data_IF_500075661533
#
_entry.id   IF_500075661533
#
_cell.length_a   1.000
_cell.length_b   1.000
_cell.length_c   1.000
_cell.angle_alpha   90.00
_cell.angle_beta   90.00
_cell.angle_gamma   90.00
#
_symmetry.space_group_name_H-M   'P 1'
#
loop_
_entity.id
_entity.type
_entity.pdbx_description
1 polymer ?
#
# COMPACT_ATOMS: atom_id res chain seq x y z
N UNK A 1 -15.65 -11.88 -26.49
CA UNK A 1 -16.11 -10.69 -27.80
C UNK A 1 -14.92 -9.99 -27.30
N UNK A 2 -13.94 -9.73 -28.23
CA UNK A 2 -12.40 -8.77 -28.18
C UNK A 2 -12.89 -7.16 -27.91
N UNK A 3 -12.82 -6.16 -27.40
CA UNK A 3 -13.38 -4.54 -27.29
C UNK A 3 -12.57 -3.94 -28.50
N UNK A 4 -11.10 -4.34 -28.79
CA UNK A 4 -10.58 -3.89 -29.89
C UNK A 4 -10.91 -4.54 -30.99
N UNK A 5 -11.75 -5.66 -31.18
CA UNK A 5 -12.22 -5.85 -32.71
C UNK A 5 -13.75 -5.03 -33.12
N UNK A 6 -14.21 -4.87 -32.41
CA UNK A 6 -15.41 -3.79 -32.14
C UNK A 6 -15.17 -2.94 -32.37
N UNK A 7 -13.90 -2.22 -31.59
CA UNK A 7 -13.55 -0.32 -32.03
C UNK A 7 -13.01 -0.81 -32.96
N UNK A 8 -12.52 -1.42 -33.96
CA UNK A 8 -12.03 -1.10 -35.49
C UNK A 8 -13.04 -1.58 -36.01
N UNK A 9 -13.87 -2.26 -35.66
CA UNK A 9 -15.33 -2.74 -37.33
C UNK A 9 -16.11 -0.89 -36.95
N UNK A 10 -16.24 -0.91 -35.50
CA UNK A 10 -17.11 1.02 -35.94
C UNK A 10 -16.25 1.89 -36.34
N UNK A 11 -15.13 1.97 -36.42
CA UNK A 11 -13.94 3.07 -36.79
C UNK A 11 -14.06 3.00 -38.72
N UNK A 12 -14.11 1.83 -38.51
CA UNK A 12 -14.54 1.48 -40.45
C UNK A 12 -15.26 1.58 -41.50
N UNK A 13 -16.59 1.46 -39.85
CA UNK A 13 -18.07 1.93 -40.72
C UNK A 13 -18.21 3.76 -40.54
N UNK A 14 -17.50 4.17 -39.61
CA UNK A 14 -17.36 6.11 -39.54
C UNK A 14 -16.53 6.09 -40.95
N UNK A 15 -15.67 5.57 -41.33
CA UNK A 15 -14.96 6.04 -42.15
C UNK A 15 -15.46 5.63 -43.63
N UNK A 16 -16.28 4.77 -43.91
CA UNK A 16 -16.63 4.59 -44.59
C UNK A 16 -17.65 5.43 -45.20
N UNK A 17 -18.83 5.38 -43.82
CA UNK A 17 -19.28 6.62 -43.84
C UNK A 17 -18.94 8.09 -43.95
N UNK A 18 -17.99 8.32 -44.03
CA UNK A 18 -16.94 9.86 -44.09
C UNK A 18 -17.23 10.03 -45.96
N UNK A 19 -16.36 8.94 -46.05
CA UNK A 19 -16.11 8.61 -47.84
C UNK A 19 -17.52 8.79 -48.68
N UNK A 20 -18.71 8.66 -48.18
CA UNK A 20 -19.77 9.09 -48.46
C UNK A 20 -20.34 10.24 -48.66
N UNK A 21 -19.48 11.66 -48.20
CA UNK A 21 -20.12 12.53 -48.19
C UNK A 21 -19.67 13.35 -49.53
N UNK A 22 -20.94 13.90 -50.50
CA UNK A 22 -20.02 14.93 -51.26
C UNK A 22 -19.13 15.68 -51.58
N UNK A 23 -18.35 15.19 -52.18
CA UNK A 23 -17.19 16.38 -52.73
C UNK A 23 -17.26 17.77 -52.38
N UNK A 24 -18.46 18.75 -52.12
CA UNK A 24 -19.04 19.80 -51.90
C UNK A 24 -19.08 19.97 -50.07
N UNK A 25 -19.75 19.01 -49.54
CA UNK A 25 -19.53 19.19 -48.35
C UNK A 25 -18.12 19.13 -47.52
N UNK A 26 -17.30 18.03 -48.17
CA UNK A 26 -15.93 17.62 -47.47
C UNK A 26 -15.05 19.25 -48.06
N UNK A 27 -15.25 20.06 -49.50
CA UNK A 27 -14.56 21.25 -49.37
C UNK A 27 -15.00 22.54 -48.43
N UNK A 28 -16.03 22.59 -48.06
CA UNK A 28 -17.16 23.16 -47.43
C UNK A 28 -16.50 23.49 -45.59
N UNK A 29 -16.33 22.13 -44.98
CA UNK A 29 -15.41 21.47 -44.09
C UNK A 29 -14.45 21.98 -44.27
N UNK A 30 -13.47 21.36 -45.12
CA UNK A 30 -12.09 22.18 -45.39
C UNK A 30 -11.77 23.33 -44.61
N UNK A 31 -12.90 23.94 -46.07
CA UNK A 31 -12.57 25.57 -46.06
C UNK A 31 -13.21 26.02 -44.48
N UNK A 32 -14.31 25.85 -43.90
CA UNK A 32 -14.44 25.96 -42.46
C UNK A 32 -13.31 25.44 -41.45
N UNK A 33 -12.68 24.45 -41.21
CA UNK A 33 -11.28 24.23 -40.51
C UNK A 33 -10.42 24.95 -40.95
N UNK A 34 -10.07 25.45 -42.24
CA UNK A 34 -8.83 26.63 -42.42
C UNK A 34 -9.04 27.93 -41.71
N UNK A 35 -10.52 28.23 -41.77
CA UNK A 35 -10.59 29.23 -41.27
C UNK A 35 -10.90 29.06 -39.47
N UNK A 36 -11.49 28.08 -38.90
CA UNK A 36 -11.28 27.99 -37.80
C UNK A 36 -9.81 28.11 -37.06
N UNK A 37 -9.15 27.35 -37.62
CA UNK A 37 -7.45 27.28 -37.50
C UNK A 37 -7.09 28.66 -37.48
N UNK A 38 -7.39 29.14 -38.79
CA UNK A 38 -6.62 31.06 -38.69
C UNK A 38 -7.37 31.22 -37.43
N UNK A 39 -8.67 31.47 -37.05
CA UNK A 39 -9.06 32.43 -35.36
C UNK A 39 -8.68 31.67 -34.35
N UNK A 40 -8.67 30.23 -34.41
CA UNK A 40 -8.20 29.69 -32.51
C UNK A 40 -6.98 28.92 -32.91
N UNK A 41 -6.04 28.88 -32.18
CA UNK A 41 -4.76 27.79 -32.00
C UNK A 41 -5.42 26.60 -31.32
N UNK A 42 -5.22 25.72 -31.81
CA UNK A 42 -6.03 24.41 -31.42
C UNK A 42 -6.29 23.73 -30.09
N UNK A 43 -7.74 24.25 -29.19
CA UNK A 43 -7.99 23.62 -28.48
C UNK A 43 -8.88 22.10 -28.37
N UNK A 44 -8.85 21.77 -29.32
CA UNK A 44 -8.79 20.46 -29.68
C UNK A 44 -7.97 19.40 -28.89
N UNK A 45 -6.93 19.99 -28.72
CA UNK A 45 -6.18 19.25 -27.66
C UNK A 45 -6.46 19.04 -26.28
N UNK A 46 -6.83 20.06 -26.02
CA UNK A 46 -7.33 20.47 -24.11
C UNK A 46 -8.52 19.24 -24.18
N UNK A 47 -9.39 19.18 -24.61
CA UNK A 47 -10.92 17.88 -24.47
C UNK A 47 -10.38 16.86 -24.80
N UNK A 48 -9.39 16.25 -25.69
CA UNK A 48 -8.99 15.07 -25.83
C UNK A 48 -7.58 14.44 -24.82
N UNK A 49 -6.97 16.00 -24.34
CA UNK A 49 -6.26 15.56 -23.27
C UNK A 49 -6.74 14.99 -21.76
N UNK A 50 -7.88 15.95 -21.53
CA UNK A 50 -8.32 15.98 -20.46
C UNK A 50 -9.35 14.45 -20.42
N UNK A 51 -9.94 14.34 -21.26
CA UNK A 51 -10.99 12.58 -21.97
C UNK A 51 -9.47 11.61 -21.64
N UNK A 52 -8.31 11.85 -22.24
CA UNK A 52 -7.19 10.77 -21.94
C UNK A 52 -6.78 10.96 -20.66
N UNK A 53 -6.44 12.33 -19.92
CA UNK A 53 -6.10 12.25 -18.81
C UNK A 53 -6.54 11.93 -17.72
N UNK A 54 -8.32 12.26 -17.55
CA UNK A 54 -9.11 11.10 -16.61
C UNK A 54 -8.76 9.30 -16.90
N UNK A 55 -8.97 8.89 -18.19
CA UNK A 55 -8.91 7.70 -17.59
C UNK A 55 -7.70 7.08 -17.51
N UNK A 56 -6.38 7.57 -18.15
CA UNK A 56 -4.76 7.38 -17.13
C UNK A 56 -4.80 7.32 -15.20
N UNK A 57 -5.32 9.11 -15.25
CA UNK A 57 -5.66 9.27 -14.05
C UNK A 57 -6.86 7.70 -13.25
N UNK A 58 -8.05 7.41 -13.75
CA UNK A 58 -8.59 6.61 -13.24
C UNK A 58 -7.62 4.69 -13.11
N UNK A 59 -7.17 4.86 -14.28
CA UNK A 59 -6.52 3.73 -14.20
C UNK A 59 -5.49 3.58 -13.29
N UNK A 60 -4.56 4.52 -13.36
CA UNK A 60 -3.19 4.57 -12.05
C UNK A 60 -3.75 4.72 -10.85
N UNK A 61 -4.66 5.05 -10.45
CA UNK A 61 -5.50 4.64 -9.30
C UNK A 61 -6.09 3.55 -8.94
N UNK A 62 -6.80 2.70 -9.82
CA UNK A 62 -6.91 1.63 -9.78
C UNK A 62 -5.76 0.50 -9.21
N UNK A 63 -4.38 1.02 -10.05
CA UNK A 63 -3.24 0.14 -9.89
C UNK A 63 -2.23 0.60 -8.59
N UNK A 64 -2.69 1.98 -8.35
CA UNK A 64 -1.99 2.49 -6.50
C UNK A 64 -2.89 2.55 -5.55
N UNK A 65 -3.73 1.98 -5.98
CA UNK A 65 -4.65 1.74 -4.62
C UNK A 65 -4.26 0.58 -3.83
N UNK A 66 -4.10 -1.08 -4.39
CA UNK A 66 -3.82 -1.82 -3.74
C UNK A 66 -2.36 -1.53 -2.83
N UNK A 67 -1.14 -0.93 -3.56
CA UNK A 67 0.11 -0.71 -3.15
C UNK A 67 0.02 0.27 -2.10
N UNK A 68 -0.82 1.49 -2.28
CA UNK A 68 -0.67 2.75 -0.54
C UNK A 68 -1.46 1.84 0.13
N UNK A 69 -2.58 0.99 0.38
CA UNK A 69 -3.16 0.15 1.36
C UNK A 69 -2.28 -0.97 2.08
N UNK A 70 -1.34 -1.78 1.03
CA UNK A 70 -0.28 -2.37 1.50
C UNK A 70 0.62 -1.68 2.49
N UNK A 71 1.15 -0.20 2.03
CA UNK A 71 2.15 0.37 2.65
C UNK A 71 1.48 0.92 3.86
N UNK A 72 0.26 1.65 4.05
CA UNK A 72 -0.24 1.78 5.40
C UNK A 72 -0.61 0.76 6.43
N UNK A 73 -0.66 -0.26 5.84
CA UNK A 73 -1.03 -1.70 6.48
C UNK A 73 0.35 -1.50 7.25
N UNK A 74 1.38 -1.95 6.19
CA UNK A 74 2.84 -2.24 6.94
C UNK A 74 3.36 -1.25 7.59
N UNK A 75 3.23 -0.10 7.61
CA UNK A 75 3.11 1.10 8.49
C UNK A 75 2.86 0.69 9.81
N UNK A 76 1.51 0.62 9.57
CA UNK A 76 0.43 0.50 11.29
C UNK A 76 1.28 -0.83 11.84
N UNK A 77 1.59 -1.74 11.19
CA UNK A 77 1.99 -2.97 12.27
C UNK A 77 3.16 -2.58 12.55
N UNK A 78 4.04 -1.81 11.67
CA UNK A 78 5.48 -1.29 12.53
C UNK A 78 5.23 -0.63 13.52
N UNK A 79 4.50 0.63 13.44
CA UNK A 79 3.96 1.35 14.83
C UNK A 79 3.46 0.78 15.64
N UNK A 80 2.58 -0.37 15.52
CA UNK A 80 2.23 -1.09 17.03
C UNK A 80 2.98 -1.50 17.71
N UNK A 81 3.97 -2.28 17.00
CA UNK A 81 5.04 -3.54 17.78
C UNK A 81 6.05 -2.18 18.54
N UNK A 82 6.37 -0.81 18.33
CA UNK A 82 6.77 -0.19 18.99
C UNK A 82 6.46 -0.04 20.30
N UNK A 83 4.83 -0.08 20.32
CA UNK A 83 4.12 0.21 21.49
C UNK A 83 3.96 -1.02 22.46
N UNK A 84 3.86 -2.21 21.72
CA UNK A 84 4.13 -3.67 22.70
C UNK A 84 5.38 -3.56 23.32
N UNK A 85 6.72 -3.58 22.41
CA UNK A 85 7.45 -3.12 22.80
C UNK A 85 8.42 -2.72 24.36
N UNK A 86 7.49 -1.41 24.90
CA UNK A 86 7.59 -1.12 25.85
C UNK A 86 7.07 -1.70 27.00
N UNK A 87 5.70 -1.71 26.68
CA UNK A 87 5.48 -2.85 28.11
C UNK A 87 5.96 -4.37 28.11
N UNK A 88 6.46 -4.84 27.28
CA UNK A 88 7.45 -6.47 27.53
C UNK A 88 8.58 -6.14 28.14
N UNK A 89 9.20 -4.92 27.80
CA UNK A 89 10.71 -4.80 28.88
C UNK A 89 10.19 -4.47 30.06
N UNK A 90 9.29 -3.79 30.95
CA UNK A 90 9.09 -3.46 31.80
C UNK A 90 8.60 -4.88 32.36
N UNK A 91 7.33 -5.89 32.20
CA UNK A 91 6.87 -6.75 32.78
C UNK A 91 8.59 -8.18 32.67
N UNK A 92 9.36 -7.83 32.16
CA UNK A 92 10.64 -8.61 31.71
C UNK A 92 11.71 -8.45 33.11
N UNK A 93 11.75 -7.44 33.52
CA UNK A 93 12.65 -6.38 34.45
C UNK A 93 11.75 -6.83 35.90
N UNK A 94 10.66 -7.07 35.87
CA UNK A 94 9.96 -7.34 37.29
C UNK A 94 10.07 -8.70 37.88
N UNK A 95 10.47 -9.36 36.80
CA UNK A 95 10.38 -10.68 36.76
C UNK A 95 12.15 -11.25 37.15
N UNK A 96 12.87 -10.88 36.62
CA UNK A 96 14.32 -10.67 36.60
C UNK A 96 14.78 -9.97 38.22
N UNK A 97 14.39 -8.89 38.32
CA UNK A 97 14.69 -8.30 39.54
C UNK A 97 14.32 -9.14 41.00
N UNK A 98 12.46 -10.06 40.85
CA UNK A 98 12.26 -10.53 41.76
C UNK A 98 13.18 -11.50 42.10
N UNK A 99 13.79 -12.35 40.45
CA UNK A 99 14.53 -13.32 41.16
C UNK A 99 16.20 -12.92 41.60
N UNK A 100 16.69 -11.76 41.08
CA UNK A 100 17.30 -11.15 41.72
C UNK A 100 17.74 -10.29 43.16
N UNK A 101 16.01 -10.39 43.47
CA UNK A 101 16.46 -9.31 44.83
C UNK A 101 15.68 -10.47 46.13
N UNK A 102 15.39 -11.83 45.36
CA UNK A 102 15.20 -13.31 46.31
C UNK A 102 16.18 -13.46 47.35
N UNK A 103 16.60 -12.58 48.24
CA UNK A 103 17.48 -12.55 49.22
C UNK A 103 17.02 -13.89 50.17
N UNK A 104 17.40 -15.59 49.67
CA UNK A 104 17.30 -16.09 49.99
C UNK A 104 17.79 -16.65 51.35
N UNK A 105 16.51 -16.73 52.25
CA UNK A 105 16.49 -16.51 53.91
C UNK A 105 17.45 -17.74 54.62
N UNK A 106 18.74 -17.12 55.49
CA UNK A 106 19.71 -17.84 55.64
C UNK A 106 19.23 -18.94 56.39
N UNK A 107 18.20 -19.71 56.59
CA UNK A 107 17.65 -20.61 56.72
C UNK A 107 17.48 -21.72 56.05
N UNK A 108 17.75 -21.42 54.70
CA UNK A 108 18.00 -22.20 53.64
C UNK A 108 19.26 -22.82 53.78
N UNK A 109 19.98 -22.22 53.97
CA UNK A 109 21.69 -22.51 54.23
C UNK A 109 21.47 -23.54 55.20
N UNK A 110 20.94 -23.37 56.32
CA UNK A 110 20.44 -24.47 57.41
C UNK A 110 19.64 -25.70 57.20
N UNK A 111 19.81 -26.38 56.09
CA UNK A 111 19.37 -27.55 55.99
C UNK A 111 19.65 -28.89 56.82
N UNK A 112 18.42 -29.26 57.54
CA UNK A 112 18.17 -30.21 58.77
C UNK A 112 19.45 -31.22 58.61
N UNK A 113 20.09 -31.76 57.40
CA UNK A 113 21.10 -32.43 56.76
C UNK A 113 22.34 -31.79 57.75
N UNK A 114 22.99 -30.64 57.74
CA UNK A 114 24.13 -30.31 57.95
C UNK A 114 24.43 -30.09 59.50
N UNK A 115 23.26 -30.00 60.43
CA UNK A 115 23.31 -30.10 62.03
C UNK A 115 23.77 -31.89 62.07
N UNK A 116 22.45 -32.73 61.49
CA UNK A 116 22.77 -33.76 61.30
C UNK A 116 23.93 -34.65 60.62
N UNK A 117 24.80 -34.22 59.84
CA UNK A 117 26.45 -34.22 59.96
C UNK A 117 27.53 -33.90 61.13
N UNK A 118 27.32 -32.97 61.52
CA UNK A 118 27.61 -32.00 62.68
C UNK A 118 27.84 -32.93 63.88
N UNK A 119 26.60 -33.21 64.38
CA UNK A 119 26.15 -34.71 64.99
C UNK A 119 26.88 -36.16 64.96
N UNK A 120 26.97 -36.26 63.77
CA UNK A 120 27.20 -37.82 63.38
C UNK A 120 28.96 -37.65 63.65
N UNK A 121 29.46 -36.93 63.50
CA UNK A 121 31.75 -36.51 63.06
C UNK A 121 31.75 -35.89 64.55
N UNK A 122 30.61 -35.49 65.41
CA UNK A 122 31.15 -35.46 66.59
C UNK A 122 30.75 -36.52 68.06
N UNK A 123 30.29 -37.78 67.10
CA UNK A 123 30.38 -39.21 68.28
C UNK A 123 30.93 -39.94 67.56
N UNK A 124 32.00 -39.62 67.02
CA UNK A 124 33.08 -40.37 66.48
C UNK A 124 34.69 -40.63 67.67
#
# INVERSE_FOLDING_TARGET
MNEQEFALRIKQELDLGSHRLPASVQSRLQAARLQALDRKPARVGVLSLAGIGRLVEEHAREWLAPVVSAVALSLMMVAGSHLTATQRAVENEEIDSALLSDDLPIDAYLDRGFVAWLKRDSQG
#
